data_IF_247507336915
#
_entry.id   IF_247507336915
#
_cell.length_a   1.000
_cell.length_b   1.000
_cell.length_c   1.000
_cell.angle_alpha   90.00
_cell.angle_beta   90.00
_cell.angle_gamma   90.00
#
_symmetry.space_group_name_H-M   'P 1'
#
loop_
_entity.id
_entity.type
_entity.pdbx_description
1 polymer ?
#
# COMPACT_ATOMS: atom_id res chain seq x y z
N UNK A 1 -15.67 -6.29 13.56
CA UNK A 1 -14.50 -5.44 13.91
C UNK A 1 -14.81 -5.28 12.22
N UNK A 2 -14.59 -3.68 12.10
CA UNK A 2 -14.32 -2.97 10.31
C UNK A 2 -12.73 -2.45 10.61
N UNK A 3 -12.06 -3.21 9.79
CA UNK A 3 -10.61 -2.58 9.76
C UNK A 3 -10.53 -1.56 8.58
N UNK A 4 -9.64 -0.53 8.71
CA UNK A 4 -9.33 0.58 7.24
C UNK A 4 -8.02 -0.01 7.14
N UNK A 5 -7.73 -0.42 5.71
CA UNK A 5 -6.63 -0.93 4.97
C UNK A 5 -6.02 0.23 4.05
N UNK A 6 -4.70 0.60 3.97
CA UNK A 6 -4.13 1.46 2.90
C UNK A 6 -2.81 0.82 2.48
N UNK A 7 -2.34 1.63 1.59
CA UNK A 7 -1.12 1.17 1.09
C UNK A 7 -0.71 2.63 0.31
N UNK A 8 0.77 2.20 0.08
CA UNK A 8 1.37 3.13 -1.44
C UNK A 8 1.45 4.86 -1.07
N UNK A 9 1.43 5.05 -0.32
CA UNK A 9 1.06 6.89 0.47
C UNK A 9 1.82 7.59 -0.12
N UNK A 10 3.17 7.24 -0.52
CA UNK A 10 4.05 8.04 -1.42
C UNK A 10 4.74 9.43 -1.36
N UNK A 11 4.88 9.79 -0.09
CA UNK A 11 4.51 10.98 0.57
C UNK A 11 3.66 12.08 -0.11
N UNK A 12 2.36 11.46 -0.37
CA UNK A 12 1.31 12.59 -1.07
C UNK A 12 0.70 12.59 0.02
N UNK A 13 0.74 13.87 1.46
CA UNK A 13 -0.57 14.55 2.59
C UNK A 13 -1.62 14.55 1.85
N UNK A 14 -1.68 15.19 0.45
CA UNK A 14 -3.30 15.48 0.78
C UNK A 14 -4.24 14.35 0.51
N UNK A 15 -3.68 13.56 -0.50
CA UNK A 15 -4.27 11.87 -0.27
C UNK A 15 -4.67 11.26 0.75
N UNK A 16 -3.36 11.16 1.62
CA UNK A 16 -3.62 10.42 2.74
C UNK A 16 -4.49 11.51 3.51
N UNK A 17 -3.97 13.18 3.80
CA UNK A 17 -5.30 13.20 4.76
C UNK A 17 -6.89 13.08 4.18
N UNK A 18 -7.02 13.15 2.88
CA UNK A 18 -8.52 12.92 2.27
C UNK A 18 -8.99 11.44 2.68
N UNK A 19 -8.07 9.88 2.57
CA UNK A 19 -8.60 8.94 3.15
C UNK A 19 -8.70 9.09 4.75
N UNK A 20 -7.56 9.41 5.47
CA UNK A 20 -8.65 9.39 6.31
C UNK A 20 -9.79 10.11 7.21
N UNK A 21 -9.92 11.59 6.35
CA UNK A 21 -11.16 12.02 6.98
C UNK A 21 -11.94 11.12 6.13
N UNK A 22 -12.36 10.60 4.80
CA UNK A 22 -13.08 9.30 4.47
C UNK A 22 -13.38 8.56 5.18
N UNK A 23 -12.53 7.78 6.15
CA UNK A 23 -12.53 6.89 7.10
C UNK A 23 -13.48 7.07 8.29
N UNK A 24 -13.58 8.32 8.59
CA UNK A 24 -14.14 9.09 9.84
C UNK A 24 -15.96 8.59 9.54
N UNK A 25 -16.24 8.20 8.11
CA UNK A 25 -17.69 8.32 7.92
C UNK A 25 -17.90 6.65 8.15
N UNK A 26 -16.74 5.69 7.78
CA UNK A 26 -16.88 4.25 7.69
C UNK A 26 -17.05 3.64 9.59
N UNK A 27 -16.94 4.14 10.60
CA UNK A 27 -16.71 3.27 11.45
C UNK A 27 -15.76 2.35 11.60
N UNK A 28 -14.75 2.84 11.37
CA UNK A 28 -13.35 1.79 11.62
C UNK A 28 -13.01 1.91 13.17
N UNK A 29 -12.63 0.65 12.97
CA UNK A 29 -12.17 0.28 14.39
C UNK A 29 -10.75 0.35 14.73
N UNK A 30 -9.86 0.20 13.43
CA UNK A 30 -8.47 -0.20 13.54
C UNK A 30 -7.71 0.18 12.12
N UNK A 31 -6.52 0.79 11.91
CA UNK A 31 -5.99 1.00 10.65
C UNK A 31 -4.74 0.10 10.49
N UNK A 32 -4.79 0.12 9.58
CA UNK A 32 -3.30 -0.80 9.03
C UNK A 32 -2.77 -0.56 7.92
N UNK A 33 -1.26 -0.13 7.55
CA UNK A 33 -0.64 0.58 6.48
C UNK A 33 -0.03 -0.67 6.01
N UNK A 34 -0.19 -1.06 4.80
CA UNK A 34 1.11 -1.59 3.95
C UNK A 34 2.28 -1.39 3.39
N UNK A 35 2.79 -0.08 3.82
CA UNK A 35 4.22 0.03 3.07
C UNK A 35 3.83 1.70 2.24
N UNK A 36 4.86 1.63 1.88
CA UNK A 36 5.38 2.93 0.85
C UNK A 36 4.52 4.08 1.35
N UNK A 37 4.87 4.38 2.50
CA UNK A 37 5.23 5.83 3.28
C UNK A 37 5.61 6.80 2.34
N UNK A 38 6.81 6.45 2.07
CA UNK A 38 7.72 7.45 0.89
C UNK A 38 8.01 7.20 -0.14
N UNK A 39 8.56 7.83 -0.77
CA UNK A 39 9.06 7.82 -2.12
C UNK A 39 7.77 9.13 -3.44
N UNK A 40 8.61 9.48 -4.04
CA UNK A 40 7.93 10.06 -5.16
C UNK A 40 7.43 11.45 -4.88
N UNK A 41 6.23 12.08 -3.76
CA UNK A 41 5.90 12.55 -3.44
C UNK A 41 6.63 13.86 -2.82
N UNK A 42 5.78 15.07 -2.25
CA UNK A 42 6.53 16.06 -1.54
C UNK A 42 6.41 16.10 -0.06
N UNK A 43 6.03 15.00 0.20
CA UNK A 43 5.79 15.10 2.08
C UNK A 43 6.20 14.33 2.85
N UNK A 44 7.52 13.75 2.76
CA UNK A 44 7.28 12.31 3.15
C UNK A 44 7.67 12.10 5.03
N UNK A 45 8.07 13.42 5.22
CA UNK A 45 7.96 13.69 7.13
C UNK A 45 6.65 13.56 7.48
N UNK A 46 5.82 14.35 7.10
CA UNK A 46 4.60 14.64 7.27
C UNK A 46 3.59 13.47 6.66
N UNK A 47 3.63 12.69 6.08
CA UNK A 47 2.92 11.27 5.83
C UNK A 47 3.58 10.30 6.61
N UNK A 48 5.02 10.27 7.29
CA UNK A 48 5.72 9.18 7.70
C UNK A 48 4.73 9.36 9.41
N UNK A 49 4.37 10.82 9.64
CA UNK A 49 4.36 10.90 11.33
C UNK A 49 2.52 10.79 11.47
N UNK A 50 2.21 10.81 10.18
CA UNK A 50 0.82 10.44 10.15
C UNK A 50 0.01 9.32 10.33
N UNK A 51 0.65 8.76 8.98
CA UNK A 51 0.88 7.00 9.19
C UNK A 51 1.22 5.98 11.01
N UNK A 52 2.55 6.65 11.24
CA UNK A 52 2.53 6.36 12.81
C UNK A 52 1.72 6.64 13.75
N UNK A 53 1.09 7.73 13.89
CA UNK A 53 -0.04 7.95 15.14
C UNK A 53 -1.29 7.45 14.71
N UNK A 54 -1.38 7.33 13.32
CA UNK A 54 -2.71 6.19 13.11
C UNK A 54 -2.45 5.00 12.90
N UNK A 55 -1.82 4.17 12.48
CA UNK A 55 -1.53 3.05 11.84
C UNK A 55 -1.26 1.91 13.28
N UNK A 56 -2.17 0.97 13.41
CA UNK A 56 -1.67 0.46 14.17
C UNK A 56 -0.79 -0.68 14.50
N UNK A 57 -0.41 -0.65 12.90
CA UNK A 57 0.57 -1.47 12.25
C UNK A 57 0.92 -0.94 10.94
N UNK A 58 2.43 -0.88 10.55
CA UNK A 58 2.56 -0.54 9.20
C UNK A 58 3.42 -1.69 8.76
N UNK A 59 3.79 -2.27 7.41
CA UNK A 59 4.23 -2.82 7.19
C UNK A 59 5.54 -2.21 6.51
N UNK A 60 6.51 -2.85 6.18
CA UNK A 60 7.70 -2.13 5.44
C UNK A 60 7.46 -2.15 3.62
N UNK A 61 6.97 -1.19 3.28
CA UNK A 61 6.98 -0.96 1.76
C UNK A 61 9.02 -1.31 0.74
N UNK A 62 8.66 -1.50 -0.82
CA UNK A 62 10.19 -1.41 -1.27
C UNK A 62 10.97 0.27 -1.15
N UNK A 63 10.15 0.85 -1.11
CA UNK A 63 10.83 2.71 -0.82
C UNK A 63 10.78 3.06 0.26
N UNK A 64 10.24 2.16 1.42
CA UNK A 64 10.40 2.54 2.42
C UNK A 64 11.72 1.68 2.96
N UNK A 65 11.85 0.57 2.66
CA UNK A 65 13.42 -0.20 2.41
C UNK A 65 14.30 0.56 1.87
N UNK A 66 14.08 1.20 0.91
CA UNK A 66 15.39 1.84 0.04
C UNK A 66 16.06 2.94 0.83
N UNK A 67 15.13 3.82 1.13
CA UNK A 67 15.31 4.79 1.75
C UNK A 67 16.13 4.62 3.22
N UNK A 68 15.82 3.36 3.70
CA UNK A 68 16.02 3.40 5.22
C UNK A 68 17.10 2.76 4.90
N UNK A 69 17.78 1.82 4.08
CA UNK A 69 19.28 1.69 3.39
C UNK A 69 18.81 0.28 3.84
N UNK A 70 17.95 -0.59 3.66
CA UNK A 70 17.54 -1.46 3.97
C UNK A 70 17.51 -2.53 3.15
N UNK A 71 17.47 -2.08 1.53
CA UNK A 71 17.40 -2.66 0.13
C UNK A 71 18.18 -1.90 -0.64
N UNK A 72 19.41 -2.65 -1.86
CA UNK A 72 20.21 -1.48 -3.04
C UNK A 72 18.76 -1.52 -3.86
N UNK A 73 18.76 -0.47 -4.61
CA UNK A 73 18.35 0.58 -4.96
C UNK A 73 18.75 0.43 -6.51
N UNK A 74 20.03 1.09 -6.87
CA UNK A 74 21.08 1.02 -7.59
C UNK A 74 20.74 0.70 -8.62
N UNK A 75 19.67 -0.30 -9.27
CA UNK A 75 19.45 -1.21 -10.67
C UNK A 75 17.67 0.20 -10.84
N UNK A 76 16.70 0.93 -9.56
CA UNK A 76 16.07 1.54 -10.28
C UNK A 76 16.58 2.70 -11.12
N UNK A 77 14.97 3.30 -12.35
CA UNK A 77 15.13 4.81 -13.06
C UNK A 77 15.78 5.72 -12.17
N UNK A 78 16.49 6.35 -12.62
CA UNK A 78 17.15 7.73 -12.03
C UNK A 78 16.52 8.43 -11.20
N UNK A 79 15.27 8.83 -11.80
CA UNK A 79 13.85 9.54 -11.56
C UNK A 79 13.82 8.89 -9.55
N UNK A 80 13.45 7.68 -9.92
CA UNK A 80 12.90 7.03 -9.20
C UNK A 80 14.13 7.03 -7.79
N UNK A 81 15.70 6.43 -8.14
CA UNK A 81 17.01 6.94 -7.21
C UNK A 81 16.86 8.44 -6.72
N UNK A 82 16.67 9.40 -7.43
CA UNK A 82 16.31 11.42 -6.82
C UNK A 82 15.67 11.15 -5.92
N UNK A 83 14.30 10.80 -6.18
CA UNK A 83 13.33 11.01 -5.32
C UNK A 83 13.75 9.60 -3.88
N UNK A 84 14.44 8.92 -3.45
CA UNK A 84 14.64 7.85 -2.63
C UNK A 84 15.96 8.84 -2.19
N UNK A 85 16.89 9.60 -2.63
CA UNK A 85 18.11 9.92 -2.04
C UNK A 85 17.37 11.03 -1.25
N UNK A 86 16.37 11.86 -2.04
CA UNK A 86 16.15 13.00 -1.35
C UNK A 86 15.50 13.15 -0.16
N UNK A 87 14.27 11.96 -0.09
CA UNK A 87 13.82 11.39 0.73
C UNK A 87 14.60 10.89 2.24
N UNK A 88 15.81 10.42 1.86
CA UNK A 88 16.59 10.01 2.82
C UNK A 88 17.26 11.15 3.35
N UNK A 89 17.78 12.31 2.75
CA UNK A 89 17.78 13.42 3.40
C UNK A 89 16.73 14.24 3.87
N UNK A 90 15.63 14.38 3.71
CA UNK A 90 14.69 15.44 4.37
C UNK A 90 14.51 14.54 5.49
N UNK A 91 14.15 13.24 5.46
CA UNK A 91 13.57 12.46 6.57
C UNK A 91 14.02 12.60 8.19
N UNK A 92 13.45 12.86 9.30
CA UNK A 92 13.98 13.51 10.38
C UNK A 92 14.49 11.94 11.05
N UNK A 93 15.51 12.28 11.73
CA UNK A 93 16.02 10.86 12.55
C UNK A 93 14.89 10.00 12.74
N UNK A 94 13.99 10.36 13.45
CA UNK A 94 12.61 9.84 13.98
C UNK A 94 12.01 9.10 13.10
N UNK A 95 11.63 9.58 12.17
CA UNK A 95 10.85 8.68 10.73
C UNK A 95 12.13 7.94 10.75
N UNK A 96 13.43 7.94 10.13
CA UNK A 96 14.55 7.63 9.75
C UNK A 96 14.41 5.99 10.79
N UNK A 97 14.64 6.33 12.06
CA UNK A 97 14.29 5.16 12.83
C UNK A 97 13.19 4.22 12.96
N UNK A 98 11.94 4.70 12.32
CA UNK A 98 10.70 4.24 12.41
C UNK A 98 10.74 3.47 11.84
N UNK A 99 10.87 3.60 9.79
CA UNK A 99 11.02 3.16 8.95
C UNK A 99 12.20 2.13 9.05
N UNK A 100 13.29 2.54 9.24
CA UNK A 100 14.19 1.13 9.81
C UNK A 100 13.87 0.09 10.67
N UNK A 101 12.98 0.16 11.65
CA UNK A 101 12.18 -0.72 12.34
C UNK A 101 10.79 -1.43 11.82
N UNK A 102 10.36 -1.15 10.70
CA UNK A 102 8.94 -1.74 10.15
C UNK A 102 9.21 -3.29 9.71
N UNK A 103 8.17 -4.13 9.85
CA UNK A 103 8.24 -5.46 9.71
C UNK A 103 8.17 -5.70 7.99
N UNK A 104 8.68 -6.94 7.36
CA UNK A 104 8.21 -7.32 6.16
C UNK A 104 6.99 -7.86 5.77
N UNK A 105 6.44 -8.16 6.94
CA UNK A 105 5.16 -9.00 7.21
C UNK A 105 4.54 -9.24 8.42
N UNK A 106 3.24 -8.64 8.65
CA UNK A 106 2.67 -9.11 10.03
C UNK A 106 1.25 -9.93 9.85
N UNK A 107 0.80 -11.03 10.56
CA UNK A 107 -0.20 -12.01 11.08
C UNK A 107 -1.13 -11.39 11.89
N UNK A 108 -2.42 -10.92 11.28
CA UNK A 108 -3.16 -10.48 12.54
C UNK A 108 -4.00 -11.89 12.80
N UNK A 109 -3.56 -12.72 13.45
CA UNK A 109 -3.94 -14.06 14.05
C UNK A 109 -5.57 -14.11 14.10
N UNK A 110 -6.08 -12.83 15.30
CA UNK A 110 -7.32 -12.50 15.52
C UNK A 110 -8.31 -12.60 14.56
N UNK A 111 -8.25 -12.07 12.92
CA UNK A 111 -8.90 -11.87 11.94
C UNK A 111 -8.28 -13.10 10.66
N UNK A 112 -7.08 -13.76 11.28
CA UNK A 112 -6.70 -14.76 9.98
C UNK A 112 -6.25 -13.66 8.39
N UNK A 113 -5.94 -12.62 8.49
CA UNK A 113 -5.02 -11.89 7.57
C UNK A 113 -4.23 -12.02 7.71
N UNK A 114 -3.26 -11.84 6.78
CA UNK A 114 -1.63 -11.90 6.26
C UNK A 114 -1.46 -10.13 5.98
N UNK A 115 -0.36 -9.64 6.48
CA UNK A 115 -0.49 -7.90 5.72
C UNK A 115 1.56 -8.21 4.93
N UNK A 116 1.12 -7.64 3.96
CA UNK A 116 2.90 -7.71 3.22
C UNK A 116 2.56 -6.43 1.97
N UNK A 117 3.74 -6.18 1.99
CA UNK A 117 3.92 -4.89 0.91
C UNK A 117 3.59 -5.26 -0.35
N UNK A 118 4.27 -6.79 -1.01
CA UNK A 118 4.25 -7.60 -2.47
C UNK A 118 4.34 -8.75 -2.07
N UNK A 119 4.42 -9.53 -2.80
CA UNK A 119 4.32 -11.07 -2.40
C UNK A 119 4.72 -11.52 -1.39
N UNK A 120 3.98 -12.48 -0.36
CA UNK A 120 4.86 -13.54 0.68
C UNK A 120 5.79 -14.46 0.76
N UNK A 121 5.70 -14.60 -0.84
CA UNK A 121 6.58 -15.91 -1.28
C UNK A 121 8.33 -15.68 -1.31
N UNK A 122 8.49 -14.28 -1.55
CA UNK A 122 10.20 -13.72 -0.88
C UNK A 122 9.52 -11.94 -0.87
N UNK A 123 9.39 -12.10 0.39
CA UNK A 123 9.12 -10.70 1.00
C UNK A 123 10.62 -9.42 1.02
N UNK A 124 11.50 -9.88 0.80
CA UNK A 124 12.89 -8.89 0.46
C UNK A 124 12.86 -8.44 -0.70
N UNK A 125 12.33 -9.12 -1.61
CA UNK A 125 12.31 -9.13 -2.99
C UNK A 125 11.30 -8.13 -3.68
N UNK A 126 10.42 -8.24 -2.65
CA UNK A 126 8.94 -7.30 -2.81
C UNK A 126 8.39 -7.36 -4.50
N UNK A 127 8.00 -9.11 -4.99
CA UNK A 127 7.69 -8.98 -6.22
C UNK A 127 6.41 -8.92 -6.27
N UNK A 128 6.24 -8.13 -7.84
CA UNK A 128 4.66 -7.70 -7.80
C UNK A 128 3.57 -9.35 -7.91
N UNK A 129 2.48 -9.09 -7.75
CA UNK A 129 1.22 -10.00 -7.82
C UNK A 129 -0.04 -8.55 -8.38
N UNK A 130 0.33 -8.85 -9.97
CA UNK A 130 -1.09 -8.05 -10.60
C UNK A 130 -1.85 -9.06 -11.94
N UNK A 131 -1.35 -10.38 -11.79
CA UNK A 131 -1.72 -11.77 -12.53
C UNK A 131 -2.12 -12.63 -11.81
N UNK A 132 -3.37 -13.48 -12.13
CA UNK A 132 -2.80 -14.92 -11.88
C UNK A 132 -2.04 -15.82 -11.65
N UNK A 133 -0.96 -15.58 -12.49
CA UNK A 133 -0.02 -16.55 -12.87
C UNK A 133 1.27 -15.82 -11.29
N UNK A 134 1.09 -15.11 -11.01
CA UNK A 134 1.77 -14.60 -9.77
C UNK A 134 1.43 -15.07 -8.48
N UNK A 135 -0.19 -14.75 -8.39
CA UNK A 135 -0.97 -15.29 -7.44
C UNK A 135 -0.53 -16.97 -7.16
N UNK A 136 -0.13 -17.41 -8.07
CA UNK A 136 -0.44 -18.72 -8.07
C UNK A 136 0.78 -19.44 -7.34
N UNK A 137 1.70 -18.38 -7.39
CA UNK A 137 3.43 -18.71 -6.42
C UNK A 137 3.05 -18.87 -5.31
N UNK A 138 1.89 -18.38 -4.68
CA UNK A 138 1.48 -18.59 -3.06
C UNK A 138 0.95 -20.01 -2.70
N UNK A 139 0.17 -20.55 -3.54
CA UNK A 139 -0.13 -21.61 -3.51
C UNK A 139 0.67 -22.68 -2.48
N UNK A 140 2.53 -22.02 -2.93
CA UNK A 140 3.34 -23.18 -2.00
C UNK A 140 3.66 -22.52 -0.40
N UNK A 141 2.38 -21.25 0.06
CA UNK A 141 2.80 -21.24 1.58
C UNK A 141 1.04 -21.39 1.39
N UNK A 142 0.13 -22.00 0.99
CA UNK A 142 -0.98 -22.31 1.31
C UNK A 142 -1.39 -22.21 2.62
N UNK A 143 -0.58 -22.97 3.81
CA UNK A 143 -0.46 -22.98 5.34
C UNK A 143 -0.09 -21.43 6.03
N UNK A 144 0.90 -20.99 5.23
CA UNK A 144 1.07 -19.51 6.01
C UNK A 144 0.79 -18.10 5.87
N UNK A 145 -0.13 -18.42 4.55
CA UNK A 145 -0.89 -17.45 4.45
C UNK A 145 -2.53 -17.51 4.65
N UNK A 146 -2.82 -15.81 5.06
CA UNK A 146 -3.95 -15.85 5.87
C UNK A 146 -5.64 -15.98 4.89
N UNK A 147 -6.42 -16.12 6.38
CA UNK A 147 -7.91 -16.51 5.15
C UNK A 147 -8.04 -15.18 4.10
N UNK A 148 -7.48 -13.78 4.45
CA UNK A 148 -6.82 -12.97 3.27
C UNK A 148 -5.38 -12.86 3.42
N UNK A 149 -4.41 -12.58 2.34
CA UNK A 149 -3.12 -12.15 2.54
C UNK A 149 -3.62 -10.26 1.56
N UNK A 150 -3.22 -9.44 2.16
CA UNK A 150 -3.22 -8.36 1.99
C UNK A 150 -2.13 -7.19 1.16
N UNK A 151 -2.06 -7.10 0.15
CA UNK A 151 -1.03 -6.44 -0.58
C UNK A 151 -1.09 -4.95 -0.98
N UNK A 152 0.03 -4.35 -1.45
CA UNK A 152 0.52 -3.32 -1.92
C UNK A 152 0.78 -3.16 -2.97
N UNK A 153 2.11 -2.31 -3.24
CA UNK A 153 2.70 -1.96 -4.17
C UNK A 153 2.86 -2.20 -5.74
N UNK A 154 1.62 -2.97 -6.48
CA UNK A 154 1.43 -2.34 -8.04
C UNK A 154 0.85 -1.04 -8.22
N UNK A 155 0.17 -0.89 -6.85
CA UNK A 155 -0.86 -0.03 -6.77
C UNK A 155 -2.19 0.08 -8.06
N UNK A 156 -2.62 -1.16 -8.01
CA UNK A 156 -3.56 -1.45 -8.72
C UNK A 156 -4.56 -2.15 -7.66
N UNK A 157 -6.06 -2.01 -7.93
CA UNK A 157 -6.90 -2.79 -6.89
C UNK A 157 -7.10 -4.11 -7.96
N UNK A 158 -6.81 -5.24 -7.36
CA UNK A 158 -7.10 -6.88 -7.81
C UNK A 158 -7.63 -7.63 -6.52
N UNK A 159 -7.99 -8.33 -6.85
CA UNK A 159 -8.27 -9.68 -6.01
C UNK A 159 -8.20 -11.02 -6.98
N UNK A 160 -7.67 -12.16 -6.12
CA UNK A 160 -7.19 -13.05 -6.85
C UNK A 160 -7.84 -14.50 -5.54
N UNK A 161 -8.96 -14.86 -5.67
CA UNK A 161 -9.52 -16.19 -4.92
C UNK A 161 -8.69 -17.17 -5.47
N UNK A 162 -8.09 -18.00 -4.32
CA UNK A 162 -7.71 -19.03 -4.21
C UNK A 162 -8.20 -20.30 -3.39
N UNK A 163 -8.01 -21.56 -4.48
CA UNK A 163 -8.42 -23.17 -3.70
C UNK A 163 -6.33 -23.69 -3.46
N UNK A 164 -6.49 -24.96 -3.18
CA UNK A 164 -5.35 -25.74 -3.21
C UNK A 164 -4.74 -26.21 -4.57
N UNK A 165 -5.62 -25.77 -5.90
CA UNK A 165 -5.53 -26.33 -6.94
C UNK A 165 -5.52 -25.16 -8.04
N UNK A 166 -5.90 -23.77 -8.05
CA UNK A 166 -6.55 -22.89 -8.36
C UNK A 166 -6.24 -21.74 -8.16
N UNK A 167 -6.11 -20.96 -9.11
CA UNK A 167 -6.17 -19.44 -8.61
C UNK A 167 -6.98 -18.84 -9.75
N UNK A 168 -8.23 -17.76 -9.55
CA UNK A 168 -9.04 -17.04 -10.36
C UNK A 168 -8.65 -15.30 -10.00
N UNK A 169 -8.93 -14.23 -10.88
CA UNK A 169 -9.14 -13.20 -10.56
C UNK A 169 -10.35 -13.13 -10.55
N UNK A 170 -11.33 -12.02 -9.80
CA UNK A 170 -11.91 -11.58 -9.70
C UNK A 170 -12.32 -9.85 -9.71
N UNK A 171 -13.22 -9.35 -10.29
CA UNK A 171 -14.04 -8.14 -10.40
C UNK A 171 -12.92 -7.40 -9.39
N UNK A 172 -12.43 -6.47 -9.23
CA UNK A 172 -11.84 -5.31 -8.55
C UNK A 172 -12.71 -4.71 -7.57
N UNK A 173 -14.13 -4.98 -7.04
CA UNK A 173 -15.26 -4.50 -6.80
C UNK A 173 -15.31 -5.18 -4.93
N UNK A 174 -16.17 -4.84 -4.54
CA UNK A 174 -17.03 -4.78 -2.81
C UNK A 174 -17.07 -6.57 -3.10
N UNK A 175 -16.45 -7.45 -2.23
CA UNK A 175 -17.17 -8.89 -2.40
C UNK A 175 -17.03 -9.39 -0.89
N UNK A 176 -18.07 -10.37 -0.72
CA UNK A 176 -18.12 -11.60 0.44
C UNK A 176 -16.93 -12.49 0.32
N UNK A 177 -16.25 -12.70 1.19
CA UNK A 177 -15.70 -13.90 1.54
C UNK A 177 -16.08 -15.25 1.66
N UNK A 178 -15.83 -16.10 1.31
CA UNK A 178 -16.08 -17.97 0.74
C UNK A 178 -15.20 -18.46 1.78
N UNK A 179 -15.75 -19.18 3.20
CA UNK A 179 -14.99 -20.04 3.90
C UNK A 179 -13.79 -21.21 3.20
N UNK A 180 -13.97 -21.48 2.19
CA UNK A 180 -13.48 -22.73 1.32
C UNK A 180 -12.55 -22.14 0.60
N UNK A 181 -12.37 -20.95 0.12
CA UNK A 181 -10.95 -20.15 -0.46
C UNK A 181 -10.35 -19.41 0.22
N UNK A 182 -8.90 -19.03 -0.34
CA UNK A 182 -8.20 -18.08 0.46
C UNK A 182 -8.05 -16.69 -0.60
N UNK A 183 -8.03 -15.78 -0.02
CA UNK A 183 -7.66 -14.26 -1.13
C UNK A 183 -6.42 -13.74 -0.67
N UNK A 184 -5.96 -13.13 -1.85
CA UNK A 184 -4.57 -12.25 -2.31
C UNK A 184 -5.90 -10.77 -2.80
N UNK A 185 -5.65 -9.95 -1.77
CA UNK A 185 -5.99 -8.45 -2.19
C UNK A 185 -5.12 -7.66 -2.51
N UNK A 186 -5.03 -6.38 -3.76
CA UNK A 186 -4.39 -5.34 -3.53
C UNK A 186 -5.05 -4.37 -3.28
N UNK A 187 -4.86 -3.80 -2.47
CA UNK A 187 -5.55 -2.49 -1.68
C UNK A 187 -5.47 -1.12 -2.57
N UNK A 188 -4.68 -1.31 -3.90
CA UNK A 188 -5.09 -0.05 -4.59
C UNK A 188 -3.83 0.99 -3.73
N UNK A 189 -3.57 2.16 -4.18
CA UNK A 189 -2.71 2.72 -3.74
C UNK A 189 -3.31 4.73 -3.05
N UNK A 190 -3.10 4.78 -2.31
CA UNK A 190 -3.45 5.96 -1.92
C UNK A 190 -2.96 7.36 -2.46
N UNK A 191 -1.63 7.36 -3.00
CA UNK A 191 -0.80 8.61 -2.91
C UNK A 191 -0.66 8.46 -4.15
N UNK A 192 -0.33 7.49 -5.21
CA UNK A 192 0.01 7.00 -7.01
C UNK A 192 -1.24 5.78 -7.33
N UNK A 193 -2.23 5.80 -7.61
CA UNK A 193 -3.37 4.98 -8.05
C UNK A 193 -2.43 4.69 -9.73
N UNK A 194 -2.66 3.29 -10.33
CA UNK A 194 -2.35 3.37 -11.36
C UNK A 194 -3.00 2.73 -11.97
N UNK A 195 -4.36 2.72 -11.97
CA UNK A 195 -5.58 2.01 -12.89
C UNK A 195 -6.35 3.02 -13.77
N UNK A 196 -5.91 4.24 -13.99
CA UNK A 196 -6.15 5.20 -15.00
C UNK A 196 -7.56 6.05 -14.23
N UNK A 197 -7.73 5.57 -12.38
CA UNK A 197 -8.60 6.58 -11.60
C UNK A 197 -7.86 7.42 -10.83
N UNK A 198 -7.53 8.51 -10.65
CA UNK A 198 -6.42 9.42 -10.28
C UNK A 198 -6.50 9.86 -8.61
N UNK A 199 -8.18 9.11 -8.17
CA UNK A 199 -8.62 9.20 -6.66
C UNK A 199 -8.15 8.12 -5.86
N UNK A 200 -7.53 8.70 -4.71
CA UNK A 200 -6.88 7.77 -3.30
C UNK A 200 -7.59 6.48 -3.57
N UNK A 201 -6.78 5.64 -3.64
CA UNK A 201 -7.46 4.38 -2.77
C UNK A 201 -7.38 3.80 -1.27
N UNK A 202 -8.17 3.60 -0.90
CA UNK A 202 -8.67 2.93 -0.01
C UNK A 202 -9.58 1.99 0.22
N UNK A 203 -9.24 1.05 1.49
CA UNK A 203 -10.22 -0.29 1.52
C UNK A 203 -10.55 -0.41 2.97
N UNK A 204 -11.71 -0.77 3.12
CA UNK A 204 -11.99 -1.46 4.47
C UNK A 204 -12.63 -2.94 4.35
N UNK A 205 -12.30 -3.49 5.29
CA UNK A 205 -12.74 -5.02 5.54
C UNK A 205 -13.51 -5.38 6.74
N UNK A 206 -14.87 -5.83 6.70
CA UNK A 206 -15.27 -5.92 7.70
C UNK A 206 -14.94 -7.45 8.78
N UNK A 207 -14.91 -7.92 9.64
CA UNK A 207 -14.35 -9.46 9.78
C UNK A 207 -15.87 -9.91 10.33
N UNK A 208 -16.56 -9.09 10.60
CA UNK A 208 -17.44 -10.30 11.36
C UNK A 208 -18.63 -10.50 10.16
N UNK A 209 -19.26 -9.44 9.19
CA UNK A 209 -19.54 -10.14 7.77
C UNK A 209 -18.81 -10.71 6.65
N UNK A 210 -17.66 -10.46 6.93
CA UNK A 210 -16.23 -11.33 5.78
C UNK A 210 -16.59 -10.88 4.68
N UNK A 211 -16.70 -9.35 4.79
CA UNK A 211 -17.23 -8.34 3.44
C UNK A 211 -15.67 -7.52 3.67
N UNK A 212 -15.30 -7.35 2.01
CA UNK A 212 -14.26 -6.61 1.36
C UNK A 212 -14.97 -5.51 0.84
N UNK A 213 -14.20 -4.44 1.27
CA UNK A 213 -14.95 -3.02 0.31
C UNK A 213 -13.72 -2.59 -0.27
N UNK A 214 -13.91 -1.81 -1.86
CA UNK A 214 -13.08 -1.26 -2.52
C UNK A 214 -13.64 0.99 -2.24
N UNK A 215 -12.57 1.67 -2.00
CA UNK A 215 -13.47 3.10 -1.74
C UNK A 215 -12.51 4.10 -2.58
N UNK A 216 -12.75 4.98 -3.33
CA UNK A 216 -12.03 5.89 -3.87
C UNK A 216 -12.63 7.01 -3.73
N UNK A 217 -12.07 8.17 -3.30
CA UNK A 217 -12.11 9.70 -2.72
C UNK A 217 -10.91 10.49 -3.43
N UNK A 218 -11.53 11.63 -4.13
CA UNK A 218 -10.69 13.09 -4.11
C UNK A 218 -10.15 13.40 -3.35
N UNK A 219 -8.91 14.18 -4.05
CA UNK A 219 -7.72 15.00 -3.29
C UNK A 219 -7.67 15.96 -3.85
N UNK A 220 -6.94 17.14 -3.60
CA UNK A 220 -6.61 18.26 -3.83
C UNK A 220 -4.59 17.60 -4.76
N UNK A 221 -5.19 17.23 -5.84
CA UNK A 221 -4.15 17.05 -6.82
C UNK A 221 -3.37 17.91 -7.26
N UNK A 222 -3.43 19.14 -7.04
CA UNK A 222 -2.97 20.42 -7.95
C UNK A 222 -1.85 20.56 -6.67
N UNK A 223 -2.38 20.86 -5.36
CA UNK A 223 -1.93 21.11 -4.15
C UNK A 223 -0.28 19.80 -4.21
N UNK A 224 -0.88 18.55 -4.38
CA UNK A 224 -0.08 17.45 -4.00
C UNK A 224 0.94 17.34 -5.23
N UNK A 225 1.01 17.95 -6.70
CA UNK A 225 1.45 18.24 -7.92
C UNK A 225 2.49 18.93 -8.02
N UNK A 226 2.25 20.14 -6.80
CA UNK A 226 2.90 21.42 -6.64
C UNK A 226 4.21 21.32 -5.72
N UNK A 227 3.51 20.53 -4.80
CA UNK A 227 4.45 20.29 -3.63
C UNK A 227 5.80 19.11 -3.99
N UNK A 228 5.37 18.40 -4.96
CA UNK A 228 6.51 17.37 -5.59
C UNK A 228 7.28 18.44 -6.81
N UNK A 229 6.76 19.29 -7.64
CA UNK A 229 7.62 20.31 -8.24
C UNK A 229 8.78 20.96 -7.14
N UNK A 230 8.17 22.02 -5.95
CA UNK A 230 8.79 22.54 -4.63
C UNK A 230 9.57 21.81 -4.40
N UNK A 231 9.74 20.57 -3.76
CA UNK A 231 10.73 19.40 -3.52
C UNK A 231 11.54 19.38 -4.31
N UNK A 232 11.45 19.67 -6.11
CA UNK A 232 12.70 19.81 -6.68
C UNK A 232 12.54 17.99 -7.31
N UNK A 233 11.61 17.39 -7.16
CA UNK A 233 11.26 16.17 -7.41
C UNK A 233 11.09 16.20 -9.33
N UNK A 234 10.94 14.68 -9.98
CA UNK A 234 11.09 14.57 -11.34
C UNK A 234 9.17 15.42 -11.68
N UNK A 235 9.13 16.01 -12.84
CA UNK A 235 7.67 16.43 -13.18
C UNK A 235 6.83 15.37 -13.64
N UNK A 236 7.50 14.02 -13.92
CA UNK A 236 6.60 12.94 -14.52
C UNK A 236 6.03 12.32 -12.90
N UNK A 237 6.31 12.72 -11.75
CA UNK A 237 5.93 12.01 -10.53
C UNK A 237 4.22 13.07 -10.13
N UNK A 238 4.47 14.41 -10.34
CA UNK A 238 2.77 15.61 -10.52
C UNK A 238 2.69 14.89 -11.86
N UNK A 239 2.69 14.92 -12.77
CA UNK A 239 1.85 14.88 -14.14
C UNK A 239 1.41 13.21 -13.86
N UNK A 240 1.79 12.39 -13.41
CA UNK A 240 1.42 10.81 -12.89
C UNK A 240 -0.22 11.54 -11.90
N UNK A 241 -0.16 12.10 -11.10
CA UNK A 241 -1.23 12.30 -10.35
C UNK A 241 -2.41 12.72 -10.87
N UNK A 242 -2.69 13.30 -11.96
CA UNK A 242 -3.63 14.18 -12.78
C UNK A 242 -4.21 12.90 -13.56
N UNK A 243 -3.82 11.91 -14.24
CA UNK A 243 -3.80 10.58 -15.15
C UNK A 243 -4.25 9.21 -14.35
N UNK A 244 -3.34 9.26 -13.14
CA UNK A 244 -3.70 7.86 -12.50
C UNK A 244 -2.95 6.58 -12.83
N UNK A 245 -1.88 7.20 -13.72
CA UNK A 245 -0.70 6.11 -14.20
C UNK A 245 0.72 6.13 -13.67
#
# INVERSE_FOLDING_TARGET
>A
MRIGIFSDIHANLEALSAVLEAYKTESIDVYYCLGDTVGYGGSPNECADLVRETAKKTILGNHDAAVSGRMDYSYYYEAARHALDAHAAMLSETNMAWLKALPYQEMLEEVNVLLCHGSPVRLEEFEYIFAPEQARECLSMWDKIGHITLIGHSHLCKVFALTPSHVEELPSMDFDLEPDKKYIVSVGSVGQPRDFDNRASYTVYDSDKKRFEFKRIEYDIELAADKVLRARLERNFAHRLFIGV
#
